data_IF_136203764663
#
_entry.id   IF_136203764663
#
_cell.length_a   1.000
_cell.length_b   1.000
_cell.length_c   1.000
_cell.angle_alpha   90.00
_cell.angle_beta   90.00
_cell.angle_gamma   90.00
#
_symmetry.space_group_name_H-M   'P 1'
#
loop_
_entity.id
_entity.type
_entity.pdbx_description
1 polymer ?
#
# COMPACT_ATOMS: atom_id res chain seq x y z
N UNK A 1 -38.54 2.03 2.84
CA UNK A 1 -37.87 0.58 3.10
C UNK A 1 -36.73 0.87 2.19
N UNK A 2 -35.21 1.16 2.93
CA UNK A 2 -33.70 1.04 1.88
C UNK A 2 -33.77 0.10 1.66
N UNK A 3 -33.42 0.25 0.23
CA UNK A 3 -33.02 -1.08 0.04
C UNK A 3 -31.72 -1.56 0.20
N UNK A 4 -31.72 -3.28 0.14
CA UNK A 4 -31.02 -4.08 0.94
C UNK A 4 -29.64 -4.06 0.07
N UNK A 5 -29.69 -3.64 -0.98
CA UNK A 5 -28.46 -3.62 -2.19
C UNK A 5 -28.09 -1.94 -1.96
N UNK A 6 -28.63 -0.90 -2.09
CA UNK A 6 -27.85 0.21 -1.85
C UNK A 6 -27.25 0.81 -1.26
N UNK A 7 -26.54 -0.21 -0.05
CA UNK A 7 -25.33 0.12 0.65
C UNK A 7 -24.23 -0.57 0.34
N UNK A 8 -23.21 0.27 -0.23
CA UNK A 8 -22.16 -0.39 -0.82
C UNK A 8 -21.75 -1.18 -0.21
N UNK A 9 -21.52 -1.35 1.36
CA UNK A 9 -21.07 -2.30 2.34
C UNK A 9 -21.79 -3.83 2.46
N UNK A 10 -23.31 -3.20 2.69
CA UNK A 10 -24.00 -4.47 2.53
C UNK A 10 -23.75 -5.19 0.93
N UNK A 11 -23.74 -4.44 0.08
CA UNK A 11 -23.75 -5.23 -1.18
C UNK A 11 -22.35 -6.20 -1.11
N UNK A 12 -21.72 -5.55 -0.92
CA UNK A 12 -19.75 -6.31 -0.90
C UNK A 12 -20.12 -7.62 0.11
N UNK A 13 -20.40 -7.26 1.15
CA UNK A 13 -20.93 -8.48 1.81
C UNK A 13 -21.72 -9.52 1.66
N UNK A 14 -22.85 -9.17 0.85
CA UNK A 14 -24.31 -9.77 0.32
C UNK A 14 -23.17 -10.87 -0.84
N UNK A 15 -22.95 -10.00 -1.56
CA UNK A 15 -22.05 -10.73 -2.94
C UNK A 15 -20.64 -12.14 -2.99
N UNK A 16 -19.83 -11.20 -1.60
CA UNK A 16 -19.55 -12.01 -1.14
C UNK A 16 -19.81 -13.53 -0.54
N UNK A 17 -20.76 -13.21 0.21
CA UNK A 17 -21.25 -14.40 1.04
C UNK A 17 -22.23 -15.55 0.03
N UNK A 18 -22.47 -14.83 -0.94
CA UNK A 18 -23.67 -15.34 -1.66
C UNK A 18 -23.15 -16.16 -3.21
N UNK A 19 -22.11 -15.54 -3.61
CA UNK A 19 -21.34 -16.14 -5.22
C UNK A 19 -19.36 -16.30 -4.76
N UNK A 20 -19.65 -16.05 -3.80
CA UNK A 20 -17.43 -16.03 -3.42
C UNK A 20 -17.13 -15.36 -3.82
N UNK A 21 -16.01 -15.79 -4.28
CA UNK A 21 -14.74 -14.89 -4.68
C UNK A 21 -14.86 -14.79 -6.37
N UNK A 22 -15.18 -12.96 -6.42
CA UNK A 22 -15.28 -12.82 -7.61
C UNK A 22 -13.76 -12.81 -8.95
N UNK A 23 -13.04 -12.02 -7.84
CA UNK A 23 -11.69 -11.85 -8.51
C UNK A 23 -11.30 -13.08 -9.08
N UNK A 24 -10.84 -12.87 -10.31
CA UNK A 24 -9.52 -13.79 -10.94
C UNK A 24 -10.27 -15.18 -11.41
N UNK A 25 -11.62 -15.21 -11.62
CA UNK A 25 -12.08 -15.62 -12.26
C UNK A 25 -11.65 -16.12 -13.87
N UNK A 26 -11.86 -17.52 -14.31
CA UNK A 26 -11.93 -18.58 -15.81
C UNK A 26 -13.16 -17.69 -16.00
N UNK A 27 -13.41 -17.58 -17.91
CA UNK A 27 -14.38 -16.89 -18.60
C UNK A 27 -15.65 -17.81 -18.45
N UNK A 28 -15.50 -19.71 -18.03
CA UNK A 28 -16.76 -20.14 -17.91
C UNK A 28 -17.05 -20.21 -16.22
N UNK A 29 -16.39 -20.08 -15.27
CA UNK A 29 -16.34 -19.53 -14.35
C UNK A 29 -17.11 -18.25 -13.53
N UNK A 30 -16.93 -17.03 -14.85
CA UNK A 30 -17.17 -15.56 -14.66
C UNK A 30 -19.16 -15.98 -15.26
N UNK A 31 -19.22 -16.59 -16.80
CA UNK A 31 -20.36 -16.97 -17.07
C UNK A 31 -21.18 -17.87 -16.55
N UNK A 32 -21.03 -19.08 -15.69
CA UNK A 32 -21.68 -19.38 -14.72
C UNK A 32 -22.06 -18.63 -13.62
N UNK A 33 -21.59 -17.97 -13.07
CA UNK A 33 -21.90 -16.65 -11.84
C UNK A 33 -23.26 -16.00 -12.46
N UNK A 34 -23.04 -15.05 -13.99
CA UNK A 34 -23.60 -14.74 -14.55
C UNK A 34 -25.23 -15.13 -14.35
N UNK A 35 -25.13 -16.82 -14.98
CA UNK A 35 -26.38 -17.19 -14.98
C UNK A 35 -26.73 -17.23 -13.64
N UNK A 36 -26.34 -17.59 -12.64
CA UNK A 36 -26.64 -17.36 -10.89
C UNK A 36 -26.88 -16.16 -10.54
N UNK A 37 -26.49 -15.43 -10.98
CA UNK A 37 -26.72 -14.22 -10.56
C UNK A 37 -28.50 -13.46 -10.67
N UNK A 38 -28.46 -13.93 -12.51
CA UNK A 38 -29.86 -13.45 -12.84
C UNK A 38 -30.39 -14.51 -12.51
N UNK A 39 -30.56 -15.83 -12.23
CA UNK A 39 -31.28 -16.64 -11.98
C UNK A 39 -31.93 -15.63 -10.58
N UNK A 40 -31.18 -15.93 -9.51
CA UNK A 40 -31.60 -15.18 -8.39
C UNK A 40 -32.03 -14.26 -7.84
N UNK A 41 -32.17 -12.99 -9.15
CA UNK A 41 -32.52 -11.77 -9.14
C UNK A 41 -33.33 -11.29 -9.96
N UNK A 42 -34.13 -10.07 -9.66
CA UNK A 42 -34.93 -9.72 -11.30
C UNK A 42 -33.77 -8.51 -11.43
N UNK A 43 -34.33 -7.88 -13.07
CA UNK A 43 -33.99 -6.75 -13.29
C UNK A 43 -33.46 -5.69 -12.77
N UNK A 44 -34.23 -5.22 -11.80
CA UNK A 44 -34.46 -3.94 -11.09
C UNK A 44 -33.74 -4.10 -9.97
N UNK A 45 -33.49 -5.48 -9.15
CA UNK A 45 -32.26 -5.88 -8.38
C UNK A 45 -31.12 -5.68 -9.06
N UNK A 46 -30.70 -6.11 -9.91
CA UNK A 46 -29.26 -6.08 -11.02
C UNK A 46 -28.81 -4.47 -11.00
N UNK A 47 -30.22 -3.98 -11.26
CA UNK A 47 -29.69 -2.69 -11.50
C UNK A 47 -29.36 -1.82 -10.27
N UNK A 48 -29.93 -2.32 -9.15
CA UNK A 48 -29.63 -1.29 -7.87
C UNK A 48 -28.54 -2.14 -7.35
N UNK A 49 -28.05 -3.11 -7.44
CA UNK A 49 -26.75 -3.67 -7.38
C UNK A 49 -25.71 -3.04 -8.19
N UNK A 50 -25.65 -2.66 -9.28
CA UNK A 50 -25.08 -2.40 -10.59
C UNK A 50 -24.54 -0.52 -9.88
N UNK A 51 -26.02 -0.24 -9.58
CA UNK A 51 -25.79 1.18 -9.02
C UNK A 51 -25.19 1.51 -7.90
N UNK A 52 -24.87 0.40 -7.00
CA UNK A 52 -23.96 0.31 -5.67
C UNK A 52 -22.55 -0.15 -5.63
N UNK A 53 -22.64 -0.70 -6.75
CA UNK A 53 -21.39 -0.73 -7.48
C UNK A 53 -20.54 -0.11 -8.13
N UNK A 54 -21.09 0.91 -8.70
CA UNK A 54 -21.12 2.13 -9.46
C UNK A 54 -20.69 3.47 -8.43
N UNK A 55 -21.39 3.60 -7.24
CA UNK A 55 -20.89 4.42 -6.55
C UNK A 55 -19.95 4.23 -5.52
N UNK A 56 -19.60 3.05 -5.38
CA UNK A 56 -18.54 2.43 -4.51
C UNK A 56 -17.18 2.53 -5.22
N UNK A 57 -17.10 3.02 -7.18
CA UNK A 57 -16.44 2.80 -8.25
C UNK A 57 -15.79 4.45 -8.21
N UNK A 58 -16.87 5.86 -8.43
CA UNK A 58 -16.93 6.49 -8.39
C UNK A 58 -16.41 7.21 -6.84
N UNK A 59 -16.82 7.08 -5.93
CA UNK A 59 -16.35 7.30 -4.43
C UNK A 59 -14.94 7.12 -4.30
N UNK A 60 -13.85 6.01 -4.74
CA UNK A 60 -13.08 5.89 -4.92
C UNK A 60 -12.02 6.55 -6.56
N UNK A 61 -13.03 7.19 -7.09
CA UNK A 61 -12.20 8.26 -8.40
C UNK A 61 -12.18 9.48 -7.79
N UNK A 62 -13.11 10.08 -6.90
CA UNK A 62 -13.23 11.16 -6.40
C UNK A 62 -11.92 11.51 -5.50
N UNK A 63 -11.56 10.24 -4.93
CA UNK A 63 -10.53 10.14 -3.82
C UNK A 63 -9.20 10.11 -4.65
N UNK A 64 -8.96 10.48 -5.40
CA UNK A 64 -7.75 10.43 -6.62
C UNK A 64 -6.52 11.16 -4.97
N UNK A 65 -7.17 12.20 -4.91
CA UNK A 65 -6.33 12.55 -3.85
C UNK A 65 -5.48 11.96 -2.80
N UNK A 66 -6.24 11.05 -2.73
CA UNK A 66 -6.32 9.62 -1.24
C UNK A 66 -5.05 9.37 -2.25
N UNK A 67 -4.14 9.34 -2.76
CA UNK A 67 -2.73 8.60 -3.47
C UNK A 67 -1.72 9.54 -3.03
N UNK A 68 -1.79 10.87 -3.37
CA UNK A 68 -1.13 11.77 -3.30
C UNK A 68 -0.93 12.20 -1.73
N UNK A 69 -2.21 12.56 -0.86
CA UNK A 69 -2.05 12.82 0.76
C UNK A 69 -1.15 11.74 1.31
N UNK A 70 -1.04 10.37 1.28
CA UNK A 70 0.09 9.31 1.85
C UNK A 70 1.23 9.46 1.34
N UNK A 71 1.32 9.81 -0.33
CA UNK A 71 2.38 9.92 -0.92
C UNK A 71 3.34 11.40 -0.16
N UNK A 72 2.59 12.22 -0.20
CA UNK A 72 3.25 13.61 0.37
C UNK A 72 3.72 13.16 1.77
N UNK A 73 2.86 12.75 2.60
CA UNK A 73 3.03 12.83 4.41
C UNK A 73 4.31 11.58 3.90
N UNK A 74 4.19 10.44 3.30
CA UNK A 74 5.85 9.44 2.99
C UNK A 74 6.78 10.27 2.90
N UNK A 75 6.84 11.18 1.98
CA UNK A 75 7.78 11.71 1.38
C UNK A 75 8.33 13.04 2.29
N UNK A 76 7.08 13.96 3.21
CA UNK A 76 7.86 14.80 3.81
C UNK A 76 8.26 14.28 5.12
N UNK A 77 7.92 12.86 5.75
CA UNK A 77 8.34 12.24 6.91
C UNK A 77 9.64 12.16 6.22
N UNK A 78 10.10 11.07 5.07
CA UNK A 78 11.33 10.59 4.91
C UNK A 78 12.45 12.25 4.63
N UNK A 79 11.74 13.26 4.33
CA UNK A 79 12.63 14.66 4.27
C UNK A 79 12.80 15.28 5.94
N UNK A 80 12.00 14.70 6.61
CA UNK A 80 12.36 15.16 7.75
C UNK A 80 13.12 14.49 8.18
N UNK A 81 12.49 13.28 8.34
CA UNK A 81 13.71 12.29 9.23
C UNK A 81 15.48 12.00 8.50
N UNK A 82 15.14 12.50 7.26
CA UNK A 82 16.90 12.64 6.36
C UNK A 82 17.46 14.17 7.12
N UNK A 83 16.63 14.72 7.21
CA UNK A 83 17.53 16.11 7.87
C UNK A 83 17.87 16.02 9.34
N UNK A 84 16.97 15.50 10.25
CA UNK A 84 17.35 15.62 11.50
C UNK A 84 18.66 14.59 11.75
N UNK A 85 18.66 13.21 10.68
CA UNK A 85 19.49 12.31 10.43
C UNK A 85 20.92 13.21 10.04
N UNK A 86 20.91 13.83 8.91
CA UNK A 86 21.96 14.54 8.81
C UNK A 86 22.52 15.33 9.60
N UNK A 87 21.62 16.03 10.33
CA UNK A 87 22.36 17.09 11.59
C UNK A 87 23.04 16.52 12.49
N UNK A 88 22.33 15.29 13.14
CA UNK A 88 22.98 14.62 13.97
C UNK A 88 23.83 13.73 13.63
N UNK A 89 24.27 13.36 12.44
CA UNK A 89 25.00 12.90 12.13
C UNK A 89 26.70 13.81 12.16
N UNK A 90 26.27 15.08 11.11
CA UNK A 90 27.29 16.80 11.21
C UNK A 90 27.79 16.74 12.88
N UNK A 91 26.74 16.86 13.82
CA UNK A 91 26.96 17.33 15.25
C UNK A 91 27.96 15.88 15.55
N UNK A 92 27.72 14.52 15.29
CA UNK A 92 28.42 13.48 15.99
C UNK A 92 29.76 13.68 15.28
N UNK A 93 30.09 13.71 14.46
CA UNK A 93 31.66 13.96 13.39
C UNK A 93 32.38 15.09 13.62
N UNK A 94 31.42 16.25 14.16
CA UNK A 94 32.21 17.34 14.60
C UNK A 94 32.64 17.83 16.47
N UNK A 95 31.86 16.85 17.02
CA UNK A 95 32.04 16.46 18.14
C UNK A 95 33.54 15.42 18.60
N UNK A 96 33.36 14.34 17.52
CA UNK A 96 34.03 13.10 17.72
C UNK A 96 35.61 13.70 17.05
N UNK A 97 35.40 14.80 15.94
CA UNK A 97 37.15 15.85 15.46
C UNK A 97 37.28 16.32 16.66
N UNK A 98 36.53 17.04 17.57
CA UNK A 98 37.16 17.93 18.50
C UNK A 98 37.34 17.01 19.76
N UNK A 99 37.32 16.08 19.90
CA UNK A 99 37.77 15.15 20.70
C UNK A 99 38.89 13.95 20.42
N UNK A 100 39.09 13.76 18.98
CA UNK A 100 40.59 13.36 18.31
C UNK A 100 41.28 14.68 19.07
N UNK A 101 41.21 15.70 18.48
CA UNK A 101 41.76 17.00 18.12
C UNK A 101 42.42 16.71 20.03
N UNK A 102 41.43 16.85 21.31
CA UNK A 102 42.31 17.40 21.96
C UNK A 102 42.74 16.38 22.44
N UNK A 103 42.72 14.69 22.23
CA UNK A 103 43.44 14.04 22.56
C UNK A 103 44.65 13.59 21.92
N UNK A 104 44.51 13.89 20.82
CA UNK A 104 46.31 14.37 19.85
C UNK A 104 47.13 15.31 20.65
N UNK A 105 46.37 16.67 20.87
CA UNK A 105 47.51 17.64 21.72
C UNK A 105 47.59 17.27 23.49
N UNK A 106 46.79 16.94 23.94
CA UNK A 106 47.08 15.87 25.14
C UNK A 106 48.42 15.14 25.42
N UNK A 107 48.50 14.10 24.09
CA UNK A 107 49.33 13.24 23.99
C UNK A 107 50.85 13.69 23.25
N UNK A 108 50.98 14.88 22.80
CA UNK A 108 51.94 15.45 22.20
C UNK A 108 52.55 15.99 23.61
N UNK A 109 51.79 16.78 24.17
CA UNK A 109 52.40 17.45 25.15
C UNK A 109 52.60 16.48 26.44
N UNK A 110 52.56 15.07 25.92
CA UNK A 110 53.25 14.08 27.20
C UNK A 110 54.45 13.42 26.27
N UNK A 111 54.85 13.78 25.27
CA UNK A 111 56.12 13.32 24.72
C UNK A 111 55.96 11.98 24.15
N UNK A 112 54.61 11.01 23.66
CA UNK A 112 54.20 9.93 23.56
C UNK A 112 54.83 9.80 21.65
N UNK A 113 55.59 8.66 21.96
CA UNK A 113 56.07 8.24 20.18
C UNK A 113 55.34 8.01 19.17
N UNK A 114 55.80 8.26 18.30
CA UNK A 114 54.48 8.18 16.75
C UNK A 114 54.04 6.97 16.61
N UNK A 115 54.71 5.48 17.24
CA UNK A 115 53.64 4.33 16.53
C UNK A 115 52.42 4.55 17.33
N UNK A 116 51.95 5.29 18.61
CA UNK A 116 51.24 5.47 19.20
C UNK A 116 50.10 5.82 18.83
N UNK A 117 50.72 7.13 18.64
CA UNK A 117 49.80 7.92 17.33
C UNK A 117 48.86 7.40 16.33
N UNK A 118 49.65 5.93 15.55
CA UNK A 118 48.88 5.40 14.22
C UNK A 118 48.00 4.36 15.16
N UNK A 119 47.93 3.60 16.24
CA UNK A 119 47.34 3.57 17.03
C UNK A 119 46.06 3.38 17.51
N UNK A 120 46.05 4.85 17.66
CA UNK A 120 44.90 5.59 17.89
C UNK A 120 44.39 6.12 16.74
N UNK A 121 44.65 6.02 15.78
CA UNK A 121 44.27 7.06 14.36
C UNK A 121 43.46 5.48 13.61
N UNK A 122 44.03 4.26 13.95
CA UNK A 122 43.42 2.98 13.49
C UNK A 122 42.48 2.40 14.27
N UNK A 123 42.21 2.68 15.24
CA UNK A 123 40.98 2.47 16.07
C UNK A 123 40.38 3.57 16.23
N UNK A 124 40.36 4.77 15.76
CA UNK A 124 39.67 5.85 15.43
C UNK A 124 38.63 5.84 14.18
N UNK A 125 39.92 5.08 13.13
CA UNK A 125 39.23 4.88 11.95
C UNK A 125 38.05 3.34 11.56
N UNK A 126 38.21 2.89 12.55
CA UNK A 126 37.67 1.75 12.59
C UNK A 126 36.33 1.86 13.30
N UNK A 127 36.11 2.71 13.93
CA UNK A 127 34.81 3.32 14.33
C UNK A 127 34.38 4.72 14.01
N UNK A 128 33.89 4.33 12.40
CA UNK A 128 33.44 5.15 11.89
C UNK A 128 32.05 5.91 12.00
N UNK A 129 31.50 6.94 13.13
CA UNK A 129 30.12 7.42 13.47
C UNK A 129 29.13 6.84 12.20
N UNK A 130 30.16 7.91 11.15
CA UNK A 130 29.21 7.71 9.54
C UNK A 130 28.34 6.51 9.13
N UNK A 131 29.46 5.06 9.28
CA UNK A 131 29.01 3.54 8.62
C UNK A 131 28.23 3.19 9.30
N UNK A 132 27.90 3.58 10.98
CA UNK A 132 26.59 3.10 11.55
C UNK A 132 25.62 3.87 11.43
N UNK A 133 25.60 4.97 11.18
CA UNK A 133 24.46 5.69 10.62
C UNK A 133 24.28 6.01 10.01
N UNK A 134 24.39 5.48 8.33
CA UNK A 134 24.28 5.06 7.28
C UNK A 134 23.42 4.13 7.25
N UNK A 135 23.91 3.11 7.96
CA UNK A 135 23.50 1.53 7.98
C UNK A 135 21.70 1.86 8.54
N UNK A 136 21.73 2.80 9.51
CA UNK A 136 20.05 2.88 10.63
C UNK A 136 19.42 3.25 9.71
N UNK A 137 20.22 4.50 8.83
CA UNK A 137 18.97 5.46 7.51
C UNK A 137 18.81 4.69 6.49
N UNK A 138 19.53 3.57 6.22
CA UNK A 138 19.02 2.31 4.78
C UNK A 138 18.20 1.98 6.02
N UNK A 139 18.58 1.15 6.57
CA UNK A 139 16.94 0.24 7.39
C UNK A 139 15.89 0.56 7.67
N UNK A 140 15.69 1.98 8.07
CA UNK A 140 14.80 2.77 8.02
C UNK A 140 14.08 3.15 6.64
N UNK A 141 14.91 3.56 5.74
CA UNK A 141 13.82 3.35 4.28
C UNK A 141 13.60 2.21 3.85
N UNK A 142 14.32 1.59 4.31
CA UNK A 142 13.70 -0.11 3.57
C UNK A 142 12.62 -0.17 4.20
N UNK A 143 11.77 -0.06 5.39
CA UNK A 143 11.16 -0.19 6.39
C UNK A 143 9.68 0.79 5.74
N UNK A 144 10.50 1.56 5.78
CA UNK A 144 8.91 2.87 5.21
C UNK A 144 8.64 2.45 3.44
N UNK A 145 9.73 1.93 2.26
CA UNK A 145 9.60 1.33 1.38
C UNK A 145 8.40 0.32 1.25
N UNK A 146 8.95 -1.11 2.21
CA UNK A 146 8.01 -1.87 2.71
C UNK A 146 6.46 -1.58 2.93
N UNK A 147 6.22 -0.96 3.90
CA UNK A 147 4.69 -0.45 4.50
C UNK A 147 4.29 0.32 3.57
N UNK A 148 4.65 1.22 2.64
CA UNK A 148 4.15 1.51 0.84
C UNK A 148 4.10 0.88 -0.18
N UNK A 149 4.63 -0.19 -0.09
CA UNK A 149 4.54 -1.09 -1.23
C UNK A 149 3.06 -2.32 -0.65
N UNK A 150 2.76 -2.75 0.88
CA UNK A 150 2.01 -3.18 1.24
C UNK A 150 0.90 -2.86 1.49
N UNK A 151 0.45 -1.42 1.45
CA UNK A 151 -0.46 -0.11 1.26
C UNK A 151 -1.04 -0.01 -0.55
N UNK A 152 0.13 -0.11 -0.73
CA UNK A 152 -0.30 -0.15 -2.53
C UNK A 152 -0.97 -1.04 -3.04
N UNK A 153 -0.02 -2.39 -2.07
CA UNK A 153 -1.03 -3.81 -3.03
C UNK A 153 -2.35 -4.24 -2.54
N UNK A 154 -2.09 -3.64 -0.78
CA UNK A 154 -3.93 -3.72 -0.22
C UNK A 154 -5.12 -2.58 -1.44
N UNK A 155 -4.65 -1.36 -1.83
CA UNK A 155 -5.29 -0.91 -2.55
C UNK A 155 -5.49 -1.58 -3.68
N UNK A 156 -4.12 -1.94 -4.49
CA UNK A 156 -4.61 -2.06 -5.83
C UNK A 156 -5.48 -2.98 -5.84
N UNK A 157 -5.69 -4.07 -4.59
CA UNK A 157 -6.56 -5.17 -4.78
C UNK A 157 -7.99 -5.25 -4.50
N UNK A 158 -8.13 -3.84 -3.58
CA UNK A 158 -9.59 -3.45 -3.65
C UNK A 158 -10.13 -2.54 -4.69
N UNK A 159 -9.46 -1.92 -5.25
CA UNK A 159 -9.69 -1.27 -6.14
C UNK A 159 -10.42 -2.33 -7.68
N UNK A 160 -9.18 -3.25 -7.99
CA UNK A 160 -9.62 -4.52 -8.50
C UNK A 160 -10.62 -5.14 -8.29
N UNK A 161 -10.91 -5.35 -7.08
CA UNK A 161 -12.29 -6.44 -6.72
C UNK A 161 -13.52 -5.52 -6.96
N UNK A 162 -13.74 -4.40 -6.88
CA UNK A 162 -14.74 -3.11 -7.16
C UNK A 162 -14.81 -3.21 -8.65
N UNK A 163 -13.89 -3.01 -9.39
CA UNK A 163 -14.05 -3.40 -10.88
C UNK A 163 -14.61 -4.27 -11.31
N UNK A 164 -14.33 -5.42 -10.89
CA UNK A 164 -14.50 -6.76 -11.07
C UNK A 164 -16.03 -7.39 -11.12
N UNK A 165 -16.40 -6.44 -9.98
CA UNK A 165 -18.15 -6.83 -9.21
C UNK A 165 -18.83 -5.31 -10.01
N UNK A 166 -18.39 -4.14 -10.15
CA UNK A 166 -19.12 -3.50 -11.54
C UNK A 166 -18.97 -4.03 -13.19
N UNK A 167 -18.23 -4.43 -13.19
CA UNK A 167 -18.24 -5.04 -14.70
C UNK A 167 -19.09 -6.91 -14.74
N UNK A 168 -19.01 -7.32 -13.58
CA UNK A 168 -19.87 -8.68 -13.34
C UNK A 168 -21.28 -7.94 -13.41
N UNK A 169 -21.91 -7.10 -12.99
CA UNK A 169 -22.92 -6.55 -12.76
C UNK A 169 -23.45 -5.90 -14.36
N UNK A 170 -22.39 -5.38 -14.90
CA UNK A 170 -22.80 -4.75 -16.51
C UNK A 170 -23.27 -6.51 -17.12
N UNK A 171 -22.41 -7.28 -17.44
CA UNK A 171 -22.67 -8.26 -18.35
C UNK A 171 -23.96 -9.09 -17.28
N UNK A 172 -23.94 -8.98 -16.13
CA UNK A 172 -25.51 -10.10 -15.55
C UNK A 172 -26.74 -8.78 -16.67
N UNK A 173 -26.99 -7.58 -16.36
CA UNK A 173 -27.99 -6.48 -17.14
C UNK A 173 -28.07 -6.74 -19.09
N UNK A 174 -26.98 -7.10 -19.45
CA UNK A 174 -26.13 -7.24 -20.90
C UNK A 174 -27.12 -8.33 -21.47
N UNK A 175 -26.80 -9.80 -20.97
CA UNK A 175 -27.41 -10.77 -21.08
C UNK A 175 -29.09 -11.71 -20.52
N UNK A 176 -29.56 -10.64 -19.02
CA UNK A 176 -30.49 -10.71 -18.23
C UNK A 176 -31.87 -11.18 -19.48
N UNK A 177 -32.26 -11.05 -20.48
CA UNK A 177 -33.07 -11.26 -21.36
C UNK A 177 -32.99 -12.77 -22.34
N UNK A 178 -31.81 -12.46 -22.38
CA UNK A 178 -31.45 -13.78 -23.21
C UNK A 178 -31.43 -15.20 -22.00
N UNK A 179 -30.68 -14.73 -20.55
CA UNK A 179 -30.53 -15.75 -20.13
C UNK A 179 -32.04 -16.38 -19.36
N UNK A 180 -32.79 -15.71 -19.16
CA UNK A 180 -34.66 -15.17 -18.95
C UNK A 180 -35.33 -16.04 -19.64
N UNK A 181 -34.85 -16.09 -21.40
CA UNK A 181 -35.64 -16.60 -21.95
C UNK A 181 -35.31 -17.97 -22.14
N UNK A 182 -34.23 -18.38 -21.98
CA UNK A 182 -33.57 -19.80 -21.94
C UNK A 182 -34.32 -20.83 -21.01
N UNK A 183 -34.49 -20.07 -19.43
CA UNK A 183 -34.80 -20.76 -18.30
C UNK A 183 -36.68 -21.14 -18.39
N UNK A 184 -37.02 -20.16 -19.53
CA UNK A 184 -38.47 -20.06 -19.85
C UNK A 184 -38.71 -21.51 -20.54
N UNK A 185 -37.89 -22.14 -21.74
CA UNK A 185 -37.80 -22.95 -22.70
C UNK A 185 -37.42 -24.40 -22.23
N UNK A 186 -36.61 -24.26 -20.81
CA UNK A 186 -35.90 -25.57 -19.98
C UNK A 186 -37.54 -25.92 -19.25
N UNK A 187 -38.18 -24.86 -19.07
CA UNK A 187 -39.02 -25.55 -17.79
C UNK A 187 -40.34 -25.65 -18.63
N UNK A 188 -40.62 -25.85 -19.91
CA UNK A 188 -41.47 -26.33 -20.83
C UNK A 188 -41.42 -27.74 -20.61
#
# INVERSE_FOLDING_TARGET
MFSKYGDHKYFKKYIKKRYGKIRGLTLAKREEKIKQIVFDHNKLEINRMLRAAQNSSDENNTHQPFFLVPFTIITSMITLISTVFINFTNNTINNFSQVSIKLFEKKIEKGVKSEDVNEIIESLSMYSPYQVNITILMGLFYILLAVFFIYFIARARAYSYRYNVKALMEDCLDVYDEVKAKQILEIK
#
